data_IF_720072755460
#
_entry.id   IF_720072755460
#
_cell.length_a   1.000
_cell.length_b   1.000
_cell.length_c   1.000
_cell.angle_alpha   90.00
_cell.angle_beta   90.00
_cell.angle_gamma   90.00
#
_symmetry.space_group_name_H-M   'P 1'
#
loop_
_entity.id
_entity.type
_entity.pdbx_description
1 polymer ?
#
# COMPACT_ATOMS: atom_id res chain seq x y z
N UNK A 1 -26.85 5.14 31.94
CA UNK A 1 -25.85 3.88 32.07
C UNK A 1 -26.39 2.79 31.13
N UNK A 2 -27.54 2.10 31.72
CA UNK A 2 -28.17 0.99 31.11
C UNK A 2 -28.00 1.07 29.48
N UNK A 3 -28.44 1.62 28.76
CA UNK A 3 -28.42 2.07 27.46
C UNK A 3 -27.16 1.93 26.36
N UNK A 4 -25.73 2.46 27.18
CA UNK A 4 -24.56 2.19 26.57
C UNK A 4 -24.06 0.61 26.76
N UNK A 5 -24.52 0.16 27.98
CA UNK A 5 -23.73 -1.19 27.74
C UNK A 5 -25.13 -2.21 27.15
N UNK A 6 -26.13 -1.50 26.79
CA UNK A 6 -26.81 -3.16 25.87
C UNK A 6 -26.50 -2.73 24.42
N UNK A 7 -26.22 -1.25 23.69
CA UNK A 7 -25.49 -1.36 22.39
C UNK A 7 -24.26 -2.04 22.31
N UNK A 8 -23.59 -1.90 23.19
CA UNK A 8 -21.62 -2.43 23.90
C UNK A 8 -21.86 -3.89 23.38
N UNK A 9 -22.94 -4.19 24.45
CA UNK A 9 -22.87 -6.28 24.10
C UNK A 9 -23.49 -6.62 22.75
N UNK A 10 -24.77 -5.83 22.39
CA UNK A 10 -24.74 -5.75 20.53
C UNK A 10 -23.88 -5.87 19.70
N UNK A 11 -22.82 -4.40 19.82
CA UNK A 11 -21.67 -4.65 18.85
C UNK A 11 -20.47 -5.80 19.04
N UNK A 12 -20.40 -6.26 20.29
CA UNK A 12 -20.02 -7.53 20.64
C UNK A 12 -19.89 -8.73 19.38
N UNK A 13 -21.52 -8.82 19.31
CA UNK A 13 -22.26 -9.91 18.41
C UNK A 13 -22.00 -9.53 17.28
N UNK A 14 -22.25 -8.53 16.84
CA UNK A 14 -21.89 -8.39 15.78
C UNK A 14 -20.58 -8.69 15.20
N UNK A 15 -19.20 -7.83 15.94
CA UNK A 15 -17.65 -8.07 15.74
C UNK A 15 -17.18 -9.79 15.94
N UNK A 16 -18.25 -10.85 16.68
CA UNK A 16 -18.03 -11.84 16.63
C UNK A 16 -18.65 -12.56 15.28
N UNK A 17 -19.64 -11.94 14.63
CA UNK A 17 -19.88 -12.74 13.55
C UNK A 17 -19.09 -12.15 12.11
N UNK A 18 -18.99 -11.03 12.59
CA UNK A 18 -17.92 -10.36 11.68
C UNK A 18 -16.79 -11.34 11.38
N UNK A 19 -16.08 -11.60 12.47
CA UNK A 19 -14.67 -12.31 12.57
C UNK A 19 -15.30 -13.99 12.25
N UNK A 20 -16.02 -14.33 12.01
CA UNK A 20 -16.22 -15.56 11.08
C UNK A 20 -16.68 -15.37 9.80
N UNK A 21 -16.62 -14.50 9.18
CA UNK A 21 -16.99 -14.47 7.92
C UNK A 21 -15.49 -13.91 6.93
N UNK A 22 -15.87 -15.25 6.13
CA UNK A 22 -14.25 -15.33 5.11
C UNK A 22 -14.45 -14.32 4.02
N UNK A 23 -15.25 -13.21 3.26
CA UNK A 23 -14.84 -12.14 2.96
C UNK A 23 -13.82 -10.87 4.03
N UNK A 24 -13.71 -11.04 4.66
CA UNK A 24 -13.17 -9.89 5.46
C UNK A 24 -11.93 -10.85 5.98
N UNK A 25 -10.84 -10.23 5.62
CA UNK A 25 -9.51 -9.86 5.99
C UNK A 25 -9.12 -9.99 7.48
N UNK A 26 -8.05 -10.71 8.50
CA UNK A 26 -7.85 -10.38 9.60
C UNK A 26 -7.37 -8.38 9.68
N UNK A 27 -6.72 -7.99 8.31
CA UNK A 27 -6.20 -6.41 8.68
C UNK A 27 -7.60 -5.69 8.53
N UNK A 28 -8.80 -6.27 7.97
CA UNK A 28 -10.45 -5.44 7.94
C UNK A 28 -10.93 -5.64 9.33
N UNK A 29 -10.70 -6.86 9.84
CA UNK A 29 -11.06 -6.88 11.43
C UNK A 29 -10.09 -6.18 12.05
N UNK A 30 -9.19 -5.68 12.09
CA UNK A 30 -7.99 -4.96 12.81
C UNK A 30 -8.75 -3.33 12.85
N UNK A 31 -9.26 -2.95 11.86
CA UNK A 31 -10.07 -1.43 11.62
C UNK A 31 -11.27 -1.75 12.22
N UNK A 32 -12.32 -2.76 12.58
CA UNK A 32 -13.03 -3.01 13.22
C UNK A 32 -13.30 -2.92 14.81
N UNK A 33 -12.25 -3.22 14.94
CA UNK A 33 -11.90 -3.18 16.43
C UNK A 33 -11.80 -1.95 16.85
N UNK A 34 -11.02 -0.87 16.12
CA UNK A 34 -11.52 0.51 16.45
C UNK A 34 -12.36 1.41 16.55
N UNK A 35 -13.81 0.61 16.40
CA UNK A 35 -14.83 1.22 16.34
C UNK A 35 -15.75 1.42 17.74
N UNK A 36 -16.03 2.19 17.60
CA UNK A 36 -17.53 2.55 19.37
C UNK A 36 -18.86 2.63 18.65
N UNK A 37 -19.15 1.72 19.26
CA UNK A 37 -21.23 2.12 18.67
C UNK A 37 -21.57 3.01 19.82
N UNK A 38 -21.72 3.86 19.64
CA UNK A 38 -22.63 5.04 20.35
C UNK A 38 -24.19 4.90 20.62
N UNK A 39 -24.97 4.34 19.89
CA UNK A 39 -25.85 4.55 19.93
C UNK A 39 -27.03 3.44 18.74
N UNK A 40 -28.49 3.53 18.76
CA UNK A 40 -29.19 3.53 17.39
C UNK A 40 -30.57 4.91 17.84
N UNK A 41 -30.68 5.11 16.89
CA UNK A 41 -31.56 6.37 16.70
C UNK A 41 -32.25 6.13 15.49
N UNK A 42 -33.46 5.42 15.42
CA UNK A 42 -34.03 4.85 15.03
C UNK A 42 -34.51 3.40 13.96
N UNK A 43 -33.84 3.52 13.00
CA UNK A 43 -33.51 2.15 12.07
C UNK A 43 -32.18 2.46 12.21
N UNK A 44 -30.96 2.98 12.54
CA UNK A 44 -29.51 3.49 12.22
C UNK A 44 -28.82 3.06 13.25
N UNK A 45 -27.87 2.09 13.24
CA UNK A 45 -26.77 2.31 14.36
C UNK A 45 -25.82 3.20 13.93
N UNK A 46 -25.61 3.99 15.19
CA UNK A 46 -23.91 5.13 14.92
C UNK A 46 -22.83 4.52 15.63
N UNK A 47 -21.89 4.85 14.79
CA UNK A 47 -20.41 4.20 15.50
C UNK A 47 -19.43 5.56 15.24
N UNK A 48 -18.70 5.83 15.90
CA UNK A 48 -17.78 6.49 16.33
C UNK A 48 -16.42 5.72 15.67
N UNK A 49 -15.51 6.33 14.28
CA UNK A 49 -14.31 5.78 13.87
C UNK A 49 -13.51 6.87 14.01
N UNK A 50 -11.98 6.86 14.83
CA UNK A 50 -10.74 7.54 14.81
C UNK A 50 -10.34 8.33 13.28
N UNK A 51 -10.55 7.81 12.21
CA UNK A 51 -10.43 8.54 11.14
C UNK A 51 -10.72 8.52 9.83
N UNK A 52 -11.17 9.07 8.87
CA UNK A 52 -11.45 9.03 7.50
C UNK A 52 -11.22 7.58 7.10
N UNK A 53 -9.88 6.75 6.92
CA UNK A 53 -9.89 5.74 6.38
C UNK A 53 -10.40 4.73 7.00
N UNK A 54 -10.47 4.41 8.26
CA UNK A 54 -11.56 3.43 9.19
C UNK A 54 -13.16 3.73 8.32
N UNK A 55 -13.64 5.01 8.37
CA UNK A 55 -14.62 5.49 8.00
C UNK A 55 -15.08 4.81 6.47
N UNK A 56 -14.24 4.55 5.44
CA UNK A 56 -14.14 4.90 3.74
C UNK A 56 -14.09 3.12 3.92
N UNK A 57 -13.39 2.38 4.88
CA UNK A 57 -13.20 0.98 4.70
C UNK A 57 -14.49 0.41 5.07
N UNK A 58 -15.42 0.65 6.62
CA UNK A 58 -16.30 0.05 7.22
C UNK A 58 -17.39 0.56 5.69
N UNK A 59 -17.48 2.13 5.20
CA UNK A 59 -18.62 1.98 4.38
C UNK A 59 -18.58 1.30 2.92
N UNK A 60 -16.94 0.76 2.53
CA UNK A 60 -17.13 0.16 0.77
C UNK A 60 -17.06 -1.45 1.30
N UNK A 61 -16.08 -1.58 2.32
CA UNK A 61 -15.73 -2.95 2.31
C UNK A 61 -16.43 -3.82 2.99
N UNK A 62 -16.74 -3.39 4.59
CA UNK A 62 -17.44 -4.33 5.74
C UNK A 62 -19.10 -3.91 5.52
N UNK A 63 -19.49 -2.74 4.71
CA UNK A 63 -20.79 -2.79 4.62
C UNK A 63 -21.61 -3.94 4.35
N UNK A 64 -21.39 -4.86 3.02
CA UNK A 64 -22.38 -5.88 2.79
C UNK A 64 -22.37 -6.75 3.92
N UNK A 65 -21.00 -7.27 4.92
CA UNK A 65 -20.88 -8.38 5.98
C UNK A 65 -21.12 -7.41 7.07
N UNK A 66 -21.23 -6.52 7.61
CA UNK A 66 -21.81 -5.42 8.69
C UNK A 66 -23.70 -5.70 8.59
N UNK A 67 -24.42 -5.11 7.13
CA UNK A 67 -25.50 -5.50 7.33
C UNK A 67 -26.12 -6.99 7.38
N UNK A 68 -25.60 -8.33 6.81
CA UNK A 68 -25.85 -9.06 7.09
C UNK A 68 -25.71 -9.40 8.34
N UNK A 69 -24.55 -9.53 9.17
CA UNK A 69 -24.36 -9.57 10.32
C UNK A 69 -25.60 -8.77 11.35
N UNK A 70 -26.03 -7.74 11.32
CA UNK A 70 -26.93 -7.05 11.62
C UNK A 70 -28.55 -7.65 11.29
N UNK A 71 -28.57 -7.93 10.14
CA UNK A 71 -29.91 -8.14 9.88
C UNK A 71 -30.43 -9.92 10.54
N UNK A 72 -29.34 -10.36 10.84
CA UNK A 72 -29.76 -11.76 11.65
C UNK A 72 -29.69 -11.40 13.08
N UNK A 73 -29.88 -10.32 13.82
CA UNK A 73 -29.83 -9.79 15.28
C UNK A 73 -31.20 -9.22 15.54
N UNK A 74 -32.60 -9.95 16.02
CA UNK A 74 -33.73 -9.30 16.13
C UNK A 74 -33.40 -8.52 17.62
N UNK A 75 -32.39 -8.06 18.64
CA UNK A 75 -32.09 -7.21 19.54
C UNK A 75 -31.50 -5.67 19.05
N UNK A 76 -31.24 -5.64 17.96
CA UNK A 76 -30.47 -4.86 17.71
C UNK A 76 -31.81 -3.07 16.98
N UNK A 77 -32.92 -3.26 17.99
CA UNK A 77 -34.21 -2.77 18.41
C UNK A 77 -34.55 -1.87 16.71
N UNK A 78 -34.30 -3.35 16.02
CA UNK A 78 -34.86 -3.29 14.76
C UNK A 78 -33.90 -1.79 13.68
N UNK A 79 -32.54 -2.02 13.95
CA UNK A 79 -31.48 -1.04 13.10
C UNK A 79 -31.41 -2.04 11.94
N UNK A 80 -31.78 -1.50 10.81
CA UNK A 80 -31.47 -2.17 9.49
C UNK A 80 -30.23 -1.28 9.13
N UNK A 81 -30.00 -0.39 9.17
CA UNK A 81 -28.54 0.39 8.41
C UNK A 81 -27.60 1.22 9.77
N UNK A 82 -26.78 1.62 9.34
CA UNK A 82 -25.64 2.06 9.98
C UNK A 82 -25.16 3.18 9.52
N UNK A 83 -24.56 4.16 10.43
CA UNK A 83 -23.95 5.70 9.71
C UNK A 83 -22.55 5.85 10.70
N UNK A 84 -21.82 6.06 9.89
CA UNK A 84 -20.26 6.16 10.77
C UNK A 84 -19.55 7.74 10.66
N UNK A 85 -19.16 8.26 11.94
CA UNK A 85 -18.73 9.87 12.37
C UNK A 85 -17.25 9.40 12.42
N UNK A 86 -16.43 10.50 12.06
CA UNK A 86 -15.19 10.47 12.12
C UNK A 86 -15.13 11.11 13.98
N UNK A 87 -14.31 10.31 14.58
CA UNK A 87 -13.89 11.28 16.07
C UNK A 87 -12.50 10.81 16.31
N UNK A 88 -12.51 12.01 15.79
CA UNK A 88 -10.41 11.82 16.10
C UNK A 88 -9.87 11.91 17.54
N UNK A 89 -10.38 12.26 18.59
CA UNK A 89 -10.80 12.02 20.60
C UNK A 89 -10.35 10.23 20.60
N UNK A 90 -10.95 9.48 19.67
CA UNK A 90 -11.07 7.75 19.54
C UNK A 90 -9.59 7.09 19.55
N UNK A 91 -8.83 8.15 18.49
CA UNK A 91 -7.47 8.00 18.61
C UNK A 91 -6.55 7.86 19.61
N UNK A 92 -6.40 8.59 20.92
CA UNK A 92 -5.98 8.89 21.62
C UNK A 92 -6.72 8.22 22.81
N UNK A 93 -7.29 7.57 22.73
CA UNK A 93 -7.81 6.50 23.63
C UNK A 93 -6.88 5.08 23.63
N UNK A 94 -6.52 5.15 21.95
CA UNK A 94 -6.29 3.23 21.66
C UNK A 94 -4.42 3.81 21.76
N UNK A 95 -3.63 5.09 22.15
CA UNK A 95 -2.20 4.94 21.85
C UNK A 95 -1.99 3.86 23.30
N UNK A 96 -1.44 3.00 22.92
CA UNK A 96 -0.71 2.54 24.25
C UNK A 96 -0.11 3.14 25.16
N UNK A 97 -0.48 3.02 26.61
CA UNK A 97 0.42 3.70 27.39
C UNK A 97 1.90 3.63 27.95
N UNK A 98 2.58 5.00 27.39
CA UNK A 98 3.37 5.45 27.43
C UNK A 98 4.31 4.53 28.94
N UNK A 99 5.01 3.76 28.84
CA UNK A 99 5.86 2.73 30.26
C UNK A 99 6.49 3.72 30.19
N UNK A 100 7.01 4.80 31.63
CA UNK A 100 7.75 5.48 31.40
C UNK A 100 8.63 4.24 31.90
N UNK A 101 10.01 4.89 31.29
CA UNK A 101 11.07 3.46 31.48
C UNK A 101 12.10 4.66 32.78
N UNK A 102 11.72 4.40 33.97
CA UNK A 102 13.14 4.57 34.88
C UNK A 102 14.02 4.31 34.36
N UNK A 103 15.23 5.02 34.26
CA UNK A 103 16.68 5.00 33.78
C UNK A 103 17.20 3.83 35.20
N UNK A 104 17.79 2.49 34.67
CA UNK A 104 18.92 2.16 36.08
C UNK A 104 19.78 2.39 35.86
N UNK A 105 20.40 2.68 36.96
CA UNK A 105 21.87 3.46 37.66
C UNK A 105 22.80 2.41 37.20
N UNK A 106 24.29 2.59 36.61
CA UNK A 106 25.41 2.34 36.34
C UNK A 106 25.85 1.18 38.00
N UNK A 107 25.28 -0.09 37.27
CA UNK A 107 26.26 -1.34 37.83
C UNK A 107 27.59 -1.70 37.45
N UNK A 108 28.54 -1.74 37.71
CA UNK A 108 30.03 -2.41 37.51
C UNK A 108 30.54 -3.17 37.04
N UNK A 109 31.43 -3.36 36.74
CA UNK A 109 31.71 -4.65 35.74
C UNK A 109 32.34 -5.78 36.59
N UNK A 110 31.48 -6.95 36.16
CA UNK A 110 32.18 -8.21 36.46
C UNK A 110 32.59 -9.44 35.57
N UNK A 111 33.99 -9.44 35.75
CA UNK A 111 34.67 -10.16 34.75
C UNK A 111 34.75 -11.64 35.05
N UNK A 112 34.37 -12.61 33.91
CA UNK A 112 34.85 -13.94 33.27
C UNK A 112 34.35 -14.66 32.98
N UNK A 113 35.01 -15.38 31.13
CA UNK A 113 34.75 -16.39 31.03
C UNK A 113 33.59 -17.53 30.77
N UNK A 114 33.34 -17.72 29.94
CA UNK A 114 32.80 -19.18 29.11
C UNK A 114 32.75 -18.76 27.83
N UNK A 115 33.39 -19.75 26.91
CA UNK A 115 33.49 -19.68 25.35
C UNK A 115 32.15 -19.65 24.62
N UNK A 116 32.49 -19.35 22.83
CA UNK A 116 31.41 -19.25 22.14
C UNK A 116 30.63 -20.39 21.73
N UNK A 117 29.34 -20.79 22.50
CA UNK A 117 28.41 -21.34 22.09
C UNK A 117 28.14 -20.84 20.22
N UNK A 118 28.43 -21.41 19.45
CA UNK A 118 27.93 -21.17 18.25
C UNK A 118 26.94 -21.90 17.73
N UNK A 119 25.96 -20.65 17.97
CA UNK A 119 24.41 -20.73 18.06
C UNK A 119 24.30 -20.41 15.84
N UNK A 120 24.09 -21.59 15.64
CA UNK A 120 23.78 -22.07 14.43
C UNK A 120 21.90 -21.06 13.90
N UNK A 121 22.30 -19.58 13.51
CA UNK A 121 20.95 -19.70 12.85
C UNK A 121 20.26 -20.36 12.30
N UNK A 122 18.85 -20.72 12.31
CA UNK A 122 18.42 -21.51 11.27
C UNK A 122 18.06 -20.86 9.94
N UNK A 123 18.79 -21.32 8.89
CA UNK A 123 19.02 -20.42 7.39
C UNK A 123 17.42 -20.75 7.33
N UNK A 124 16.53 -19.61 6.89
CA UNK A 124 15.26 -19.83 6.40
C UNK A 124 15.29 -20.78 4.85
N UNK A 125 14.83 -21.73 5.07
CA UNK A 125 15.03 -22.34 3.28
C UNK A 125 13.65 -22.39 3.26
N UNK A 126 13.19 -21.22 2.80
CA UNK A 126 11.83 -21.17 2.10
C UNK A 126 12.82 -20.68 0.41
N UNK A 127 11.81 -21.29 -0.49
CA UNK A 127 12.46 -21.47 -2.08
C UNK A 127 12.28 -19.83 -2.05
N UNK A 128 13.14 -19.29 -2.16
CA UNK A 128 13.31 -17.74 -2.57
C UNK A 128 12.71 -18.07 -3.84
N UNK A 129 11.68 -16.71 -3.94
CA UNK A 129 11.35 -16.80 -5.59
C UNK A 129 12.82 -16.67 -6.60
N UNK A 130 13.33 -16.81 -7.24
CA UNK A 130 14.42 -17.01 -8.11
C UNK A 130 14.13 -15.76 -9.13
N UNK A 131 13.25 -14.40 -9.10
CA UNK A 131 12.80 -13.64 -10.07
C UNK A 131 13.15 -12.51 -9.72
N UNK A 132 14.52 -11.93 -10.40
CA UNK A 132 15.03 -10.67 -10.19
C UNK A 132 14.36 -9.48 -10.37
N UNK A 133 13.82 -9.31 -8.77
CA UNK A 133 13.16 -7.88 -9.07
C UNK A 133 14.02 -6.59 -9.15
N UNK A 134 14.85 -6.44 -8.52
CA UNK A 134 16.06 -5.06 -8.59
C UNK A 134 15.13 -4.11 -7.86
N UNK A 135 14.81 -4.83 -6.72
CA UNK A 135 13.99 -3.70 -5.65
C UNK A 135 14.85 -3.35 -4.65
N UNK A 136 14.95 -1.77 -4.24
CA UNK A 136 16.26 -1.48 -3.65
C UNK A 136 15.51 -1.87 -1.90
N UNK A 137 15.95 -2.34 -1.08
CA UNK A 137 15.76 -3.06 0.16
C UNK A 137 15.76 -2.23 1.15
N UNK A 138 16.17 -0.81 0.86
CA UNK A 138 15.87 0.21 1.85
C UNK A 138 14.76 1.01 1.57
N UNK A 139 14.14 1.25 0.49
CA UNK A 139 12.87 1.75 0.64
C UNK A 139 11.48 0.94 0.27
N UNK A 140 10.91 0.84 1.64
CA UNK A 140 9.42 0.19 2.26
C UNK A 140 8.82 1.12 2.23
N UNK A 141 7.36 1.07 2.91
CA UNK A 141 6.48 1.96 3.09
C UNK A 141 7.33 2.62 4.69
N UNK A 142 7.31 1.44 5.30
CA UNK A 142 7.97 1.70 6.87
C UNK A 142 8.37 2.79 6.65
N UNK A 143 9.79 2.70 5.94
CA UNK A 143 11.08 3.55 5.99
C UNK A 143 10.41 5.18 5.06
N UNK A 144 9.53 5.12 4.31
CA UNK A 144 8.53 6.41 3.94
C UNK A 144 8.37 7.35 4.79
N UNK A 145 8.39 8.86 4.65
CA UNK A 145 8.04 9.61 5.77
C UNK A 145 6.56 10.36 4.91
N UNK A 146 5.29 9.81 5.26
CA UNK A 146 4.21 10.32 5.17
C UNK A 146 3.78 11.79 5.80
N UNK A 147 3.46 12.38 4.63
CA UNK A 147 2.83 14.29 5.43
C UNK A 147 1.65 14.46 4.65
N UNK A 148 1.56 15.99 4.55
CA UNK A 148 0.22 15.93 3.89
C UNK A 148 0.38 16.14 2.12
N UNK A 149 1.92 16.52 2.22
CA UNK A 149 1.96 16.46 0.73
C UNK A 149 2.12 15.02 -0.23
N UNK A 150 2.25 14.17 0.51
CA UNK A 150 2.16 12.72 -0.20
C UNK A 150 1.47 11.92 0.08
N UNK A 151 0.46 12.29 1.49
CA UNK A 151 -0.67 11.08 2.11
C UNK A 151 -1.54 10.44 0.92
N UNK A 152 -2.58 10.99 -0.31
CA UNK A 152 -3.02 10.47 -0.96
C UNK A 152 -1.80 9.87 -2.32
N UNK A 153 -0.68 9.75 -2.57
CA UNK A 153 -0.14 9.18 -3.06
C UNK A 153 0.66 7.94 -2.35
N UNK A 154 0.88 8.22 -0.90
CA UNK A 154 0.81 6.97 -0.22
C UNK A 154 -0.05 6.04 0.31
N UNK A 155 -1.38 6.42 0.09
CA UNK A 155 -2.11 5.20 0.33
C UNK A 155 -2.75 4.90 -1.12
N UNK A 156 -2.62 5.37 -2.19
CA UNK A 156 -2.88 5.09 -3.39
C UNK A 156 -2.00 4.26 -3.81
N UNK A 157 -0.36 4.29 -3.32
CA UNK A 157 0.28 3.05 -3.68
C UNK A 157 -0.04 2.07 -2.85
N UNK A 158 -0.05 2.06 -1.84
CA UNK A 158 -0.46 0.73 -1.02
C UNK A 158 -1.87 0.26 -1.16
N UNK A 159 -2.77 0.71 -1.52
CA UNK A 159 -3.91 0.25 -2.19
C UNK A 159 -3.37 -0.89 -3.84
N UNK A 160 -2.99 -0.08 -4.39
CA UNK A 160 -2.47 -0.76 -5.49
C UNK A 160 -1.34 -2.07 -5.05
N UNK A 161 -0.55 -2.17 -4.02
CA UNK A 161 0.17 -3.03 -3.77
C UNK A 161 -0.96 -4.56 -2.79
N UNK A 162 -1.78 -4.06 -2.09
CA UNK A 162 -2.85 -4.54 -1.63
C UNK A 162 -3.89 -5.65 -2.70
N UNK A 163 -4.07 -5.11 -3.28
CA UNK A 163 -4.95 -5.39 -4.59
C UNK A 163 -4.60 -5.23 -5.75
N UNK A 164 -3.21 -5.88 -6.28
CA UNK A 164 -2.58 -5.47 -7.93
C UNK A 164 -3.89 -5.84 -8.80
N UNK A 165 -3.51 -4.87 -9.86
CA UNK A 165 -4.74 -4.89 -10.69
C UNK A 165 -6.30 -4.93 -10.84
N UNK A 166 -6.41 -4.99 -9.52
CA UNK A 166 -7.56 -4.65 -9.20
C UNK A 166 -8.16 -2.88 -8.57
N UNK A 167 -7.00 -2.75 -7.87
CA UNK A 167 -7.60 -0.85 -7.38
C UNK A 167 -7.04 0.01 -7.79
N UNK A 168 -6.32 0.33 -8.50
CA UNK A 168 -6.21 1.27 -9.57
C UNK A 168 -4.66 0.73 -10.40
N UNK A 169 -5.28 0.50 -11.64
CA UNK A 169 -4.35 0.14 -12.71
C UNK A 169 -4.71 0.85 -13.64
N UNK A 170 -3.89 1.77 -14.45
CA UNK A 170 -2.41 2.13 -14.14
C UNK A 170 -2.51 2.67 -12.69
N UNK A 171 -1.23 3.00 -11.77
CA UNK A 171 -0.94 3.77 -10.85
C UNK A 171 -0.25 4.62 -11.81
N UNK A 172 -0.42 5.90 -11.51
CA UNK A 172 0.26 6.96 -12.19
C UNK A 172 0.66 8.23 -11.24
N UNK A 173 2.11 7.86 -10.36
CA UNK A 173 2.78 9.06 -9.73
C UNK A 173 3.31 10.25 -10.24
N UNK A 174 3.14 11.03 -9.51
CA UNK A 174 3.78 12.07 -10.95
C UNK A 174 4.34 13.69 -9.04
N UNK A 175 5.27 14.30 -10.28
CA UNK A 175 6.17 15.26 -9.29
C UNK A 175 7.23 15.70 -9.06
N UNK A 176 7.58 16.75 -8.91
CA UNK A 176 9.20 16.99 -8.98
C UNK A 176 10.23 15.96 -8.62
N UNK A 177 11.60 16.17 -8.80
CA UNK A 177 12.47 15.03 -8.67
C UNK A 177 12.73 15.56 -7.34
N UNK A 178 13.34 14.15 -6.66
CA UNK A 178 13.64 13.77 -5.37
C UNK A 178 12.30 13.72 -4.31
N UNK A 179 11.30 13.96 -4.29
CA UNK A 179 9.94 13.85 -3.93
C UNK A 179 9.28 12.19 -3.08
N UNK A 180 10.36 11.28 -3.55
CA UNK A 180 10.05 9.97 -3.13
C UNK A 180 9.08 9.06 -3.90
N UNK A 181 9.32 9.85 -5.45
CA UNK A 181 8.49 8.48 -6.49
C UNK A 181 8.71 7.34 -6.25
N UNK A 182 10.22 7.29 -6.50
CA UNK A 182 11.27 6.00 -6.56
C UNK A 182 10.89 5.27 -5.33
N UNK A 183 10.51 5.61 -4.07
CA UNK A 183 10.83 4.98 -3.06
C UNK A 183 9.22 4.38 -2.63
N UNK A 184 8.45 5.27 -3.14
CA UNK A 184 7.01 4.49 -3.21
C UNK A 184 6.97 3.75 -3.97
N UNK A 185 7.81 3.49 -5.60
CA UNK A 185 7.28 2.49 -6.05
C UNK A 185 8.28 1.21 -5.94
N UNK A 186 9.46 1.54 -4.99
CA UNK A 186 9.79 0.09 -4.60
C UNK A 186 9.27 -0.48 -3.56
N UNK A 187 8.44 0.50 -2.20
CA UNK A 187 7.60 0.04 -1.73
C UNK A 187 6.42 -0.68 -1.57
N UNK A 188 5.62 -0.28 -2.94
CA UNK A 188 4.95 -1.03 -3.22
C UNK A 188 5.12 -2.66 -3.79
N UNK A 189 6.42 -2.54 -4.42
CA UNK A 189 6.58 -3.86 -4.64
C UNK A 189 7.41 -4.74 -3.25
N UNK A 190 8.01 -4.31 -2.43
CA UNK A 190 8.09 -4.86 -1.12
C UNK A 190 6.80 -5.48 -0.48
N UNK A 191 6.11 -4.15 -0.60
CA UNK A 191 4.97 -4.57 0.24
C UNK A 191 3.87 -5.51 -0.81
N UNK A 192 3.65 -5.74 -1.81
CA UNK A 192 3.09 -6.84 -2.59
C UNK A 192 3.69 -8.03 -2.30
N UNK A 193 5.13 -8.22 -2.50
CA UNK A 193 5.89 -9.44 -2.59
C UNK A 193 5.47 -10.25 -0.50
N UNK A 194 5.43 -9.08 0.09
CA UNK A 194 5.23 -9.36 1.59
C UNK A 194 3.69 -10.22 1.59
N UNK A 195 2.94 -9.68 0.99
CA UNK A 195 1.29 -10.62 0.69
C UNK A 195 1.29 -11.72 0.42
N UNK A 196 1.87 -11.65 -1.14
CA UNK A 196 1.94 -12.53 -2.24
C UNK A 196 3.37 -13.23 -2.67
N UNK A 197 3.73 -13.96 -1.92
CA UNK A 197 5.22 -14.48 -2.01
C UNK A 197 5.57 -15.16 -3.65
N UNK A 198 4.68 -15.00 -4.27
CA UNK A 198 4.59 -15.81 -5.49
C UNK A 198 4.25 -14.47 -6.66
N UNK A 199 4.12 -13.45 -5.64
CA UNK A 199 3.76 -12.64 -7.41
C UNK A 199 5.29 -11.96 -7.77
N UNK A 200 5.39 -12.27 -8.97
CA UNK A 200 6.34 -11.82 -10.33
C UNK A 200 6.26 -10.13 -10.07
N UNK A 201 7.21 -9.61 -9.48
CA UNK A 201 7.50 -7.93 -9.35
C UNK A 201 8.63 -8.07 -10.06
N UNK A 202 8.51 -6.97 -11.13
CA UNK A 202 9.78 -6.66 -11.43
C UNK A 202 9.73 -4.53 -11.70
N UNK A 203 10.82 -4.33 -11.21
CA UNK A 203 11.27 -2.82 -11.04
C UNK A 203 12.01 -2.49 -12.06
N UNK A 204 11.84 -1.99 -12.79
CA UNK A 204 12.96 -1.19 -14.69
C UNK A 204 12.69 0.36 -14.07
N UNK A 205 13.83 1.07 -14.60
CA UNK A 205 13.84 2.48 -14.96
C UNK A 205 13.29 2.50 -16.35
N UNK A 206 12.79 3.48 -17.07
CA UNK A 206 12.91 3.67 -18.55
C UNK A 206 13.66 3.76 -19.10
N UNK A 207 14.48 3.95 -18.58
CA UNK A 207 16.47 3.76 -19.41
C UNK A 207 17.14 2.21 -19.54
N UNK A 208 16.61 1.28 -18.45
CA UNK A 208 17.05 -0.21 -18.76
C UNK A 208 15.83 -0.76 -19.25
N UNK A 209 14.77 -0.30 -19.54
CA UNK A 209 13.94 -0.86 -20.28
C UNK A 209 13.84 -0.37 -21.86
N UNK A 210 15.00 0.90 -22.31
CA UNK A 210 15.23 1.20 -23.37
C UNK A 210 16.04 0.24 -24.19
N UNK A 211 17.41 0.01 -23.02
CA UNK A 211 18.26 -0.61 -23.64
C UNK A 211 18.16 -2.44 -23.52
N UNK A 212 17.71 -2.78 -22.62
CA UNK A 212 17.21 -4.13 -22.50
C UNK A 212 15.83 -4.56 -24.11
N UNK A 213 15.37 -3.17 -24.35
CA UNK A 213 14.48 -3.33 -25.90
C UNK A 213 15.94 -3.33 -26.84
N UNK A 214 16.43 -2.03 -27.04
CA UNK A 214 17.32 -1.93 -27.69
C UNK A 214 18.83 -3.66 -27.80
N UNK A 215 19.23 -3.81 -26.73
CA UNK A 215 19.88 -4.99 -26.83
C UNK A 215 19.20 -6.27 -27.52
N UNK A 216 17.95 -6.57 -27.15
CA UNK A 216 16.82 -7.32 -27.79
C UNK A 216 16.97 -7.51 -29.19
N UNK A 217 16.87 -6.18 -29.59
CA UNK A 217 16.51 -5.79 -31.01
C UNK A 217 18.05 -6.78 -32.12
N UNK A 218 18.82 -5.69 -30.64
CA UNK A 218 20.43 -5.96 -32.05
C UNK A 218 20.62 -7.52 -31.76
N UNK A 219 20.30 -8.02 -30.67
CA UNK A 219 20.65 -9.46 -30.66
C UNK A 219 19.59 -10.95 -31.64
N UNK A 220 18.38 -10.21 -32.47
CA UNK A 220 17.18 -10.80 -32.58
C UNK A 220 16.70 -11.61 -31.71
N UNK A 221 16.58 -10.86 -30.61
CA UNK A 221 15.54 -11.76 -29.29
C UNK A 221 14.76 -10.84 -28.83
N UNK A 222 14.09 -10.41 -29.69
CA UNK A 222 12.59 -9.57 -29.49
C UNK A 222 11.33 -10.77 -28.69
N UNK A 223 11.42 -12.10 -29.04
CA UNK A 223 10.43 -12.83 -28.34
C UNK A 223 10.98 -13.05 -26.74
N UNK A 224 12.29 -13.27 -26.67
CA UNK A 224 12.59 -13.58 -25.57
C UNK A 224 12.31 -12.05 -24.33
N UNK A 225 12.78 -10.81 -25.05
CA UNK A 225 12.11 -9.48 -24.25
C UNK A 225 10.65 -10.04 -23.71
N UNK A 226 9.81 -10.05 -24.79
CA UNK A 226 8.44 -9.84 -24.88
C UNK A 226 8.07 -11.02 -23.71
N UNK A 227 8.61 -12.24 -23.44
CA UNK A 227 8.24 -13.11 -22.25
C UNK A 227 8.42 -12.79 -21.03
N UNK A 228 9.63 -11.78 -20.91
CA UNK A 228 10.26 -11.56 -19.58
C UNK A 228 9.50 -10.52 -19.26
N UNK A 229 8.75 -9.67 -20.21
CA UNK A 229 7.45 -8.53 -19.55
C UNK A 229 6.09 -8.97 -19.47
N UNK A 230 5.80 -10.18 -20.25
CA UNK A 230 4.50 -10.67 -20.39
C UNK A 230 4.58 -11.91 -19.02
N UNK A 231 5.34 -11.91 -18.52
CA UNK A 231 5.25 -13.21 -17.45
C UNK A 231 5.17 -12.40 -16.10
N UNK A 232 5.08 -11.07 -16.18
CA UNK A 232 5.33 -10.09 -14.81
C UNK A 232 3.72 -10.11 -14.38
N UNK A 233 3.60 -10.20 -13.19
CA UNK A 233 2.34 -9.37 -12.19
C UNK A 233 2.23 -8.25 -12.19
N UNK A 234 3.42 -8.14 -11.16
CA UNK A 234 3.63 -5.91 -11.02
C UNK A 234 4.47 -5.54 -11.63
N UNK A 235 4.74 -4.62 -13.20
CA UNK A 235 5.14 -3.91 -13.32
C UNK A 235 5.35 -2.51 -12.78
N UNK A 236 6.39 -2.24 -12.00
CA UNK A 236 7.12 -0.79 -11.56
C UNK A 236 7.74 -0.34 -12.53
N UNK A 237 7.60 0.66 -13.25
CA UNK A 237 8.14 1.86 -14.24
C UNK A 237 8.80 3.01 -13.94
N UNK A 238 10.00 3.20 -13.49
CA UNK A 238 10.01 4.71 -12.80
C UNK A 238 10.75 5.61 -14.21
N UNK A 239 10.20 7.23 -13.97
CA UNK A 239 10.71 8.01 -14.41
C UNK A 239 9.96 7.94 -16.00
N UNK A 240 9.01 7.42 -16.59
CA UNK A 240 8.46 7.40 -17.91
C UNK A 240 8.79 8.45 -19.07
N UNK A 241 8.93 9.88 -18.47
CA UNK A 241 9.59 10.51 -19.06
C UNK A 241 10.77 10.73 -19.72
N UNK A 242 11.76 9.72 -19.80
CA UNK A 242 13.06 9.31 -19.94
C UNK A 242 12.74 8.45 -21.38
N UNK A 243 11.56 8.12 -21.53
CA UNK A 243 11.14 7.78 -23.51
C UNK A 243 10.97 8.56 -24.25
N UNK A 244 10.58 10.04 -23.66
CA UNK A 244 10.04 10.86 -24.61
C UNK A 244 10.73 11.18 -26.10
N UNK A 245 10.65 10.88 -27.48
CA UNK A 245 11.49 10.83 -28.34
C UNK A 245 11.81 9.64 -28.74
N UNK A 246 11.54 8.26 -28.45
CA UNK A 246 12.35 7.21 -28.58
C UNK A 246 10.84 6.60 -29.01
N UNK A 247 10.23 6.63 -30.14
CA UNK A 247 9.44 6.04 -30.99
C UNK A 247 9.10 4.69 -30.62
N UNK A 248 10.20 3.74 -31.25
CA UNK A 248 10.30 2.31 -31.09
C UNK A 248 10.06 1.85 -29.62
N UNK A 249 10.75 3.21 -28.63
CA UNK A 249 10.64 1.93 -27.60
C UNK A 249 9.16 2.41 -26.52
N UNK A 250 8.71 3.54 -26.96
CA UNK A 250 7.27 3.93 -27.04
C UNK A 250 6.16 2.68 -26.98
N UNK A 251 6.02 2.59 -28.34
CA UNK A 251 5.70 1.30 -29.44
C UNK A 251 5.72 0.25 -28.34
N UNK A 252 6.82 -0.56 -27.93
CA UNK A 252 7.14 -1.17 -27.29
C UNK A 252 6.68 -1.83 -26.04
N UNK A 253 6.77 -0.47 -25.43
CA UNK A 253 5.94 -0.18 -23.82
C UNK A 253 4.68 -0.43 -24.10
N UNK A 254 3.99 0.26 -25.11
CA UNK A 254 2.58 0.66 -25.37
C UNK A 254 1.98 -1.02 -25.43
N UNK A 255 2.44 -1.58 -25.94
CA UNK A 255 2.14 -3.31 -26.38
C UNK A 255 2.68 -3.50 -24.94
N UNK A 256 3.60 -3.56 -24.42
CA UNK A 256 4.08 -4.55 -22.90
C UNK A 256 2.54 -3.85 -21.97
N UNK A 257 2.41 -3.10 -22.08
CA UNK A 257 1.27 -1.85 -21.05
C UNK A 257 -0.32 -2.94 -21.31
N UNK A 258 -0.42 -2.87 -22.71
CA UNK A 258 -1.59 -3.18 -22.84
C UNK A 258 -2.32 -4.81 -22.99
N UNK A 259 -1.09 -5.64 -23.22
CA UNK A 259 -0.57 -7.10 -22.64
C UNK A 259 -0.93 -6.86 -21.19
N UNK A 260 0.00 -6.69 -19.95
CA UNK A 260 -0.41 -6.26 -18.59
C UNK A 260 -1.67 -6.28 -18.24
N UNK A 261 -2.30 -4.56 -18.75
CA UNK A 261 -3.21 -4.07 -18.30
C UNK A 261 -4.93 -5.16 -18.71
N UNK A 262 -4.67 -5.82 -20.14
CA UNK A 262 -5.45 -6.94 -20.52
C UNK A 262 -5.62 -8.08 -19.57
N UNK A 263 -4.37 -8.71 -18.95
CA UNK A 263 -4.30 -9.50 -18.19
C UNK A 263 -4.63 -9.34 -16.49
N UNK A 264 -5.31 -8.30 -16.05
CA UNK A 264 -5.40 -7.88 -15.07
C UNK A 264 -3.84 -7.52 -14.05
N UNK A 265 -3.00 -7.72 -14.68
CA UNK A 265 -1.56 -7.43 -14.54
C UNK A 265 -1.38 -5.47 -13.55
N UNK A 266 -1.10 -5.65 -12.52
CA UNK A 266 -0.46 -4.41 -12.27
C UNK A 266 0.74 -3.38 -13.20
N UNK A 267 0.31 -2.16 -12.98
CA UNK A 267 1.09 -1.46 -13.49
C UNK A 267 1.09 -0.14 -13.03
N UNK A 268 2.05 -0.10 -12.56
CA UNK A 268 2.94 1.65 -11.76
C UNK A 268 4.12 2.28 -12.39
N UNK A 269 3.85 3.63 -12.83
CA UNK A 269 4.28 4.10 -13.48
C UNK A 269 4.54 5.98 -12.36
N UNK A 270 5.89 5.89 -12.60
CA UNK A 270 6.34 7.16 -11.98
C UNK A 270 7.25 8.44 -13.24
N UNK A 271 6.63 9.97 -13.50
CA UNK A 271 7.08 10.85 -13.89
C UNK A 271 7.29 11.86 -12.82
N UNK A 272 8.24 13.05 -13.10
CA UNK A 272 8.58 14.32 -12.64
C UNK A 272 7.29 15.11 -13.37
N UNK A 273 6.64 14.85 -14.65
CA UNK A 273 5.58 15.24 -15.63
C UNK A 273 4.08 14.76 -15.14
N UNK A 274 2.86 15.54 -14.95
CA UNK A 274 1.45 14.80 -15.35
C UNK A 274 1.64 14.42 -16.86
N UNK A 275 0.68 13.28 -17.32
CA UNK A 275 0.55 12.91 -18.24
C UNK A 275 0.73 13.80 -19.56
N UNK A 276 -0.46 14.67 -19.15
CA UNK A 276 -1.05 15.58 -20.14
C UNK A 276 0.21 16.75 -20.60
N UNK A 277 1.55 16.76 -19.78
CA UNK A 277 2.43 17.82 -20.06
C UNK A 277 3.48 17.11 -20.54
N UNK A 278 3.61 15.28 -20.59
CA UNK A 278 4.31 14.50 -21.30
C UNK A 278 4.01 15.20 -23.01
N UNK A 279 5.05 15.81 -23.07
CA UNK A 279 5.20 15.89 -25.14
C UNK A 279 6.21 14.98 -25.75
N UNK A 280 5.86 14.49 -26.74
CA UNK A 280 6.72 13.38 -27.49
C UNK A 280 6.34 12.23 -27.02
N UNK A 281 5.20 12.04 -27.03
CA UNK A 281 4.04 10.77 -26.84
C UNK A 281 3.46 10.64 -27.49
N UNK A 282 2.65 9.90 -27.99
CA UNK A 282 1.69 9.21 -28.80
C UNK A 282 0.12 9.68 -27.91
N UNK A 283 -0.68 10.24 -28.37
CA UNK A 283 -2.26 10.72 -27.78
C UNK A 283 -2.56 8.60 -27.02
N UNK A 284 -2.50 7.87 -27.65
CA UNK A 284 -3.11 6.65 -27.14
C UNK A 284 -2.00 6.15 -25.97
N UNK A 285 -0.95 6.61 -25.60
CA UNK A 285 -0.10 6.32 -24.80
C UNK A 285 -0.69 7.47 -23.85
N UNK A 286 -0.78 8.68 -23.93
CA UNK A 286 -1.39 9.26 -22.83
C UNK A 286 -2.65 9.21 -21.98
N UNK A 287 -3.75 8.63 -23.11
CA UNK A 287 -4.87 8.01 -22.83
C UNK A 287 -4.65 7.06 -21.90
N UNK A 288 -4.11 5.81 -22.06
CA UNK A 288 -3.91 5.01 -21.22
C UNK A 288 -2.75 5.06 -19.95
N UNK A 289 -2.38 6.21 -19.44
CA UNK A 289 -1.75 6.71 -17.95
C UNK A 289 -3.46 6.95 -17.37
N UNK A 290 -4.00 7.89 -18.04
CA UNK A 290 -4.74 8.46 -17.79
C UNK A 290 -6.20 7.48 -17.28
N UNK A 291 -6.10 6.06 -17.75
CA UNK A 291 -6.94 5.30 -17.00
C UNK A 291 -7.01 4.67 -15.58
N UNK A 292 -6.57 4.85 -15.17
CA UNK A 292 -6.75 4.14 -13.87
C UNK A 292 -6.53 5.92 -12.90
N UNK A 293 -5.51 5.63 -11.89
CA UNK A 293 -5.43 6.72 -11.04
C UNK A 293 -4.06 7.84 -10.99
N UNK A 294 -4.21 9.07 -11.25
CA UNK A 294 -3.35 9.56 -11.22
C UNK A 294 -3.22 10.61 -9.49
N UNK A 295 -1.84 10.34 -9.27
CA UNK A 295 -1.87 11.23 -7.62
C UNK A 295 -0.36 12.09 -7.76
N UNK A 296 -0.53 13.18 -7.31
CA UNK A 296 0.78 14.38 -7.03
C UNK A 296 1.41 13.92 -5.80
N UNK A 297 3.00 13.87 -5.83
CA UNK A 297 3.74 14.42 -4.68
C UNK A 297 3.95 15.87 -4.60
N UNK A 298 3.61 16.51 -3.89
CA UNK A 298 4.23 18.11 -3.80
C UNK A 298 5.21 18.19 -2.62
N UNK A 299 6.14 19.13 -2.82
CA UNK A 299 7.10 19.56 -1.82
C UNK A 299 6.97 19.30 -0.54
N UNK A 300 7.39 18.60 0.16
CA UNK A 300 7.13 18.49 2.04
C UNK A 300 7.22 20.15 2.79
N UNK A 301 6.15 19.90 3.65
CA UNK A 301 6.33 21.09 4.63
C UNK A 301 7.33 20.79 5.57
N UNK A 302 7.71 21.85 6.74
CA UNK A 302 9.18 22.19 7.47
C UNK A 302 9.19 20.74 7.98
N UNK A 303 8.14 20.64 8.66
CA UNK A 303 7.86 19.41 9.55
C UNK A 303 7.90 18.15 8.97
N UNK A 304 7.84 17.48 7.55
CA UNK A 304 7.72 16.15 6.92
C UNK A 304 9.14 16.67 6.83
N UNK A 305 10.10 17.18 6.42
CA UNK A 305 11.36 17.71 6.12
C UNK A 305 12.26 17.37 6.95
N UNK A 306 11.91 17.46 8.17
CA UNK A 306 12.63 17.41 9.71
C UNK A 306 12.52 15.85 9.73
N UNK A 307 11.42 15.35 9.55
CA UNK A 307 10.91 13.79 9.91
C UNK A 307 11.94 13.09 8.86
N UNK A 308 11.91 13.51 7.80
CA UNK A 308 12.89 13.08 6.80
C UNK A 308 14.20 12.86 7.16
N UNK A 309 15.20 13.74 7.46
CA UNK A 309 16.43 14.00 7.78
C UNK A 309 16.44 13.31 9.31
N UNK A 310 15.76 13.23 10.08
CA UNK A 310 15.69 12.02 11.26
C UNK A 310 15.81 10.46 10.92
N UNK A 311 14.96 10.43 10.37
CA UNK A 311 14.79 9.12 9.97
C UNK A 311 16.06 8.30 9.17
N UNK A 312 16.80 9.54 7.61
CA UNK A 312 17.87 9.35 7.31
C UNK A 312 18.87 9.23 8.44
N UNK A 313 18.85 9.75 9.58
CA UNK A 313 20.25 9.84 10.72
C UNK A 313 20.29 8.60 11.25
N UNK A 314 18.90 8.11 11.58
CA UNK A 314 18.68 6.99 12.10
C UNK A 314 19.39 5.72 11.71
N UNK A 315 19.31 5.38 10.49
CA UNK A 315 20.23 4.29 9.21
C UNK A 315 21.68 4.68 8.99
#
# INVERSE_FOLDING_TARGET
>A
MAEHDVVAGLWLNVVTKLQGDDRLTPQILGYIRLVEPKGVLGDTLYLEVPNDLTREILNTRVRPSMLDAMAGNADFGGATNFAVVVNPEIEQAFAPAQTSYTDPEPVAPVSQIGAPLVYSSPTPSGSANTFDTRLNPNYTFDTFVTGDSNRFAHAAAFAAAEAPGKAYNPLFIYGDSGLGKTHLLHAIGHYALSLYPRIKVRYVSSEEFTNDFINAIGSNRSSAFQEVYRDIDLLLIDDIQFLQGKDQTQEAFFHTFNTLHNHNKQVVITSDLEPKLLTGFEDRMLSRFEWGLKTDIQAPALETRIAILRKKAER
#
